data_IF_340938400628
#
_entry.id   IF_340938400628
#
_cell.length_a   1.000
_cell.length_b   1.000
_cell.length_c   1.000
_cell.angle_alpha   90.00
_cell.angle_beta   90.00
_cell.angle_gamma   90.00
#
_symmetry.space_group_name_H-M   'P 1'
#
loop_
_entity.id
_entity.type
_entity.pdbx_description
1 polymer ?
#
# COMPACT_ATOMS: atom_id res chain seq x y z
N UNK A 1 27.55 -0.65 14.82
CA UNK A 1 27.72 -0.53 16.37
C UNK A 1 29.25 -1.35 16.45
N UNK A 2 29.29 -2.84 16.00
CA UNK A 2 30.10 -3.53 16.22
C UNK A 2 31.16 -3.39 14.90
N UNK A 3 31.50 -2.62 14.75
CA UNK A 3 32.21 -1.95 13.43
C UNK A 3 32.91 -0.70 13.44
N UNK A 4 32.42 -0.61 14.29
CA UNK A 4 32.57 1.42 14.58
C UNK A 4 33.40 1.93 13.46
N UNK A 5 32.50 2.19 12.19
CA UNK A 5 32.70 2.89 10.98
C UNK A 5 32.41 4.08 10.96
N UNK A 6 33.13 4.93 10.48
CA UNK A 6 32.14 6.29 10.09
C UNK A 6 31.94 6.30 8.88
N UNK A 7 30.44 6.51 8.75
CA UNK A 7 29.79 6.96 7.36
C UNK A 7 29.21 8.49 7.55
N UNK A 8 30.09 9.27 6.28
CA UNK A 8 29.35 10.71 6.58
C UNK A 8 28.14 10.74 6.34
N UNK A 9 27.37 11.38 6.68
CA UNK A 9 25.94 11.48 7.19
C UNK A 9 25.11 10.78 7.84
N UNK A 10 25.44 9.81 8.25
CA UNK A 10 25.16 8.49 9.14
C UNK A 10 25.29 7.76 10.19
N UNK A 11 27.20 8.10 9.83
CA UNK A 11 27.68 7.76 11.51
C UNK A 11 28.93 7.93 11.72
N UNK A 12 29.34 8.72 13.19
CA UNK A 12 30.18 9.53 13.26
C UNK A 12 30.82 8.77 14.50
N UNK A 13 32.51 8.54 14.91
CA UNK A 13 32.54 7.76 15.77
C UNK A 13 32.81 8.83 17.22
N UNK A 14 32.07 9.28 18.00
CA UNK A 14 31.73 10.20 19.11
C UNK A 14 33.02 10.20 19.71
N UNK A 15 34.07 10.23 20.42
CA UNK A 15 35.44 10.40 21.27
C UNK A 15 34.65 11.13 22.74
N UNK A 16 34.74 10.69 23.50
CA UNK A 16 34.85 11.23 24.95
C UNK A 16 34.91 12.60 24.55
N UNK A 17 36.07 13.24 24.60
CA UNK A 17 36.61 14.61 24.29
C UNK A 17 35.45 15.41 24.12
N UNK A 18 34.82 14.90 22.87
CA UNK A 18 33.73 15.91 22.04
C UNK A 18 32.89 15.69 22.69
N UNK A 19 32.35 14.08 23.27
CA UNK A 19 30.87 14.11 23.98
C UNK A 19 30.98 15.46 25.57
N UNK A 20 32.24 15.69 25.83
CA UNK A 20 32.23 16.55 26.80
C UNK A 20 32.19 17.67 26.57
N UNK A 21 32.94 18.29 25.35
CA UNK A 21 32.76 19.55 24.64
C UNK A 21 31.20 20.03 24.43
N UNK A 22 30.06 19.00 23.55
CA UNK A 22 28.81 18.59 23.28
C UNK A 22 27.85 18.64 24.61
N UNK A 23 28.31 19.10 26.08
CA UNK A 23 28.18 19.11 27.11
C UNK A 23 27.15 18.17 27.23
N UNK A 24 27.91 16.52 27.03
CA UNK A 24 26.99 15.16 26.69
C UNK A 24 26.02 15.31 26.76
N UNK A 25 25.56 16.46 25.78
CA UNK A 25 24.52 16.11 24.72
C UNK A 25 24.99 15.12 23.77
N UNK A 26 23.86 13.91 23.70
CA UNK A 26 24.01 12.73 22.63
C UNK A 26 23.12 12.85 21.25
N UNK A 27 22.26 13.91 21.27
CA UNK A 27 21.81 13.79 20.26
C UNK A 27 22.04 13.94 18.38
N UNK A 28 21.92 13.14 18.17
CA UNK A 28 22.22 12.73 16.89
C UNK A 28 22.76 14.13 15.75
N UNK A 29 22.22 15.03 15.57
CA UNK A 29 22.83 16.38 14.84
C UNK A 29 23.77 16.94 15.61
N UNK A 30 24.03 16.43 16.52
CA UNK A 30 25.73 17.12 17.06
C UNK A 30 27.16 16.03 16.53
N UNK A 31 26.77 15.23 16.09
CA UNK A 31 27.73 14.67 15.19
C UNK A 31 27.67 13.92 14.16
N UNK A 32 26.46 13.79 13.91
CA UNK A 32 26.07 13.71 12.47
C UNK A 32 25.91 14.72 11.35
N UNK A 33 26.50 15.52 10.65
CA UNK A 33 26.44 16.54 9.68
C UNK A 33 25.28 15.70 9.00
N UNK A 34 23.96 16.24 8.78
CA UNK A 34 23.39 16.31 7.70
C UNK A 34 23.93 16.82 6.38
N UNK A 35 24.04 15.25 4.93
CA UNK A 35 24.76 15.90 3.90
C UNK A 35 23.52 16.67 3.28
N UNK A 36 23.10 18.04 2.95
CA UNK A 36 22.61 18.32 1.49
C UNK A 36 22.41 17.48 0.69
N UNK A 37 21.92 16.44 0.34
CA UNK A 37 21.41 15.62 -1.02
C UNK A 37 20.57 16.41 -2.11
N UNK A 38 20.11 17.72 -1.60
CA UNK A 38 19.37 18.56 -2.56
C UNK A 38 20.66 19.01 -3.87
N UNK A 39 20.08 18.27 -5.01
CA UNK A 39 20.92 18.98 -6.31
C UNK A 39 20.69 20.62 -6.07
N UNK A 40 22.16 21.22 -6.09
CA UNK A 40 22.07 22.69 -6.14
C UNK A 40 21.50 22.82 -7.36
N UNK A 41 20.41 24.15 -7.05
CA UNK A 41 19.93 25.06 -7.93
C UNK A 41 21.28 25.68 -9.28
N UNK A 42 20.71 25.48 -10.82
CA UNK A 42 21.83 26.20 -11.54
C UNK A 42 21.32 27.63 -12.08
N UNK A 43 21.95 28.54 -11.72
CA UNK A 43 20.98 30.26 -12.27
C UNK A 43 20.35 30.05 -13.44
N UNK A 44 22.13 29.80 -14.72
CA UNK A 44 21.82 29.58 -16.07
C UNK A 44 20.57 28.77 -16.20
N UNK A 45 20.22 27.69 -15.97
CA UNK A 45 18.65 26.92 -15.93
C UNK A 45 17.89 27.78 -15.41
N UNK A 46 17.52 28.66 -14.84
CA UNK A 46 16.59 28.86 -14.67
C UNK A 46 16.59 30.38 -15.43
N UNK A 47 17.62 30.72 -15.92
CA UNK A 47 17.68 31.93 -16.98
C UNK A 47 16.57 31.52 -18.04
N UNK A 48 17.63 30.34 -18.79
CA UNK A 48 17.04 30.28 -19.73
C UNK A 48 16.99 28.66 -20.22
N UNK A 49 16.76 27.99 -19.42
CA UNK A 49 16.14 26.47 -19.13
C UNK A 49 17.08 25.29 -19.81
N UNK A 50 16.57 24.50 -19.21
CA UNK A 50 17.31 22.89 -19.93
C UNK A 50 17.98 22.54 -18.56
N UNK A 51 18.02 21.65 -18.18
CA UNK A 51 18.76 20.90 -16.91
C UNK A 51 20.16 20.74 -17.17
N UNK A 52 21.04 21.27 -16.29
CA UNK A 52 22.65 21.23 -16.36
C UNK A 52 23.29 19.84 -17.03
N UNK A 53 24.13 19.42 -17.11
CA UNK A 53 24.37 17.99 -17.42
C UNK A 53 24.98 17.23 -16.63
N UNK A 54 25.74 18.15 -15.59
CA UNK A 54 26.42 17.94 -14.54
C UNK A 54 25.43 17.28 -13.35
N UNK A 55 23.76 17.64 -13.60
CA UNK A 55 22.63 16.92 -13.03
C UNK A 55 22.63 15.94 -13.32
N UNK A 56 22.43 15.78 -14.29
CA UNK A 56 22.29 14.37 -15.22
C UNK A 56 23.99 13.41 -15.04
N UNK A 57 24.98 14.12 -14.69
CA UNK A 57 25.88 13.46 -14.14
C UNK A 57 25.80 12.72 -12.62
N UNK A 58 24.60 13.25 -11.86
CA UNK A 58 24.78 12.69 -10.87
C UNK A 58 23.61 11.30 -10.73
N UNK A 59 23.19 11.22 -11.41
CA UNK A 59 22.36 10.37 -12.18
C UNK A 59 22.89 8.46 -12.04
N UNK A 60 23.89 8.50 -11.07
CA UNK A 60 24.83 7.13 -11.16
C UNK A 60 24.04 5.86 -11.41
N UNK A 61 22.84 5.28 -11.14
CA UNK A 61 22.13 4.46 -11.35
C UNK A 61 21.66 4.24 -12.71
N UNK A 62 21.49 5.34 -13.19
CA UNK A 62 20.89 5.23 -14.78
C UNK A 62 21.82 5.01 -15.34
N UNK A 63 23.05 6.03 -15.04
CA UNK A 63 24.15 5.79 -15.87
C UNK A 63 24.99 4.86 -16.35
N UNK A 64 24.68 3.35 -15.33
CA UNK A 64 25.43 2.56 -14.71
C UNK A 64 24.92 1.35 -15.37
N UNK A 65 22.72 1.85 -15.52
CA UNK A 65 22.42 0.19 -15.49
C UNK A 65 22.06 0.42 -16.88
N UNK A 66 21.54 1.69 -17.45
CA UNK A 66 21.01 2.05 -18.74
C UNK A 66 21.37 3.50 -19.70
N UNK A 67 22.75 3.25 -19.54
CA UNK A 67 23.40 4.54 -20.04
C UNK A 67 22.92 5.41 -21.65
N UNK A 68 22.68 4.01 -22.65
CA UNK A 68 21.92 3.68 -23.90
C UNK A 68 20.80 4.86 -23.76
N UNK A 69 19.84 4.14 -23.20
CA UNK A 69 18.46 4.84 -22.49
C UNK A 69 18.55 6.05 -22.33
N UNK A 70 19.47 6.75 -21.40
CA UNK A 70 19.52 7.65 -20.74
C UNK A 70 20.25 9.06 -22.41
N UNK A 71 21.32 8.17 -22.94
CA UNK A 71 21.77 8.94 -23.83
C UNK A 71 20.87 9.28 -25.08
N UNK A 72 19.80 8.62 -25.48
CA UNK A 72 18.69 8.17 -26.63
C UNK A 72 17.39 9.50 -26.04
N UNK A 73 17.31 9.41 -24.65
CA UNK A 73 16.13 10.66 -24.13
C UNK A 73 16.57 11.48 -24.10
N UNK A 74 17.84 12.00 -24.09
CA UNK A 74 18.16 13.71 -23.63
C UNK A 74 18.96 14.15 -24.98
N UNK A 75 18.75 15.77 -25.11
CA UNK A 75 19.31 16.51 -26.35
C UNK A 75 19.84 17.62 -26.26
N UNK A 76 21.07 17.89 -26.05
CA UNK A 76 21.26 19.41 -26.19
C UNK A 76 20.68 20.28 -26.60
N UNK A 77 19.77 21.01 -26.21
CA UNK A 77 19.84 22.46 -26.38
C UNK A 77 20.60 23.88 -26.03
N UNK A 78 21.56 23.58 -25.58
CA UNK A 78 22.67 24.53 -25.80
C UNK A 78 23.70 24.00 -25.06
N UNK A 79 25.01 24.65 -24.82
CA UNK A 79 26.28 24.20 -24.30
C UNK A 79 25.98 24.12 -22.78
N UNK A 80 26.23 22.84 -22.61
CA UNK A 80 26.09 22.28 -21.06
C UNK A 80 24.86 22.16 -20.99
N UNK A 81 24.05 22.44 -21.19
CA UNK A 81 22.35 22.19 -20.69
C UNK A 81 21.09 21.11 -21.97
N UNK A 82 20.32 20.12 -21.16
CA UNK A 82 20.00 19.25 -22.11
C UNK A 82 18.47 19.56 -21.66
N UNK A 83 17.90 18.66 -22.56
CA UNK A 83 16.49 18.49 -22.63
C UNK A 83 16.20 17.05 -22.59
N UNK A 84 14.89 16.87 -22.57
CA UNK A 84 14.25 15.34 -22.25
C UNK A 84 13.46 15.61 -23.94
N UNK A 85 13.64 14.15 -24.22
CA UNK A 85 12.60 13.96 -25.56
C UNK A 85 11.77 13.17 -25.39
N UNK A 86 11.53 12.88 -24.67
CA UNK A 86 10.25 11.87 -23.87
C UNK A 86 9.73 11.96 -22.72
N UNK A 87 8.57 11.79 -22.00
CA UNK A 87 7.98 12.03 -21.08
C UNK A 87 9.08 10.90 -20.18
N UNK A 88 9.28 11.60 -18.81
CA UNK A 88 9.49 10.81 -17.55
C UNK A 88 9.08 9.23 -17.45
N UNK A 89 7.57 9.08 -17.76
CA UNK A 89 6.67 8.32 -17.71
C UNK A 89 7.09 6.86 -19.11
N UNK A 90 7.32 7.79 -20.00
CA UNK A 90 7.83 6.47 -21.15
C UNK A 90 9.22 6.00 -21.07
N UNK A 91 9.83 6.49 -20.13
CA UNK A 91 11.39 6.56 -19.89
C UNK A 91 11.33 5.56 -18.63
N UNK A 92 10.58 5.61 -17.74
CA UNK A 92 10.14 4.33 -16.86
C UNK A 92 9.93 3.23 -17.22
N UNK A 93 8.82 3.04 -18.56
CA UNK A 93 8.62 2.07 -18.81
C UNK A 93 9.46 1.53 -19.62
N UNK A 94 10.12 2.39 -20.28
CA UNK A 94 11.13 1.68 -21.45
C UNK A 94 12.21 1.40 -20.30
N UNK A 95 12.70 1.87 -19.12
CA UNK A 95 14.17 1.70 -18.11
C UNK A 95 13.10 0.45 -17.41
N UNK A 96 12.17 0.06 -17.03
CA UNK A 96 12.06 -1.00 -16.16
C UNK A 96 11.65 -2.34 -16.73
N UNK A 97 11.96 -2.36 -18.42
CA UNK A 97 11.62 -3.66 -19.16
C UNK A 97 12.63 -3.89 -19.93
N UNK A 98 14.31 -2.49 -19.49
CA UNK A 98 14.92 -2.72 -20.39
C UNK A 98 15.60 -4.51 -19.83
N UNK A 99 16.59 -5.22 -20.69
CA UNK A 99 17.25 -6.58 -20.50
C UNK A 99 18.03 -6.54 -19.42
N UNK A 100 18.94 -5.46 -18.89
CA UNK A 100 19.64 -5.38 -17.87
C UNK A 100 18.87 -5.01 -16.69
N UNK A 101 18.13 -4.34 -16.73
CA UNK A 101 17.07 -4.45 -15.76
C UNK A 101 16.69 -5.75 -14.99
N UNK A 102 16.05 -5.97 -15.92
CA UNK A 102 15.48 -7.97 -15.69
C UNK A 102 16.11 -8.67 -15.40
N UNK A 103 17.27 -8.79 -15.80
CA UNK A 103 18.67 -9.51 -15.50
C UNK A 103 19.06 -9.40 -14.40
N UNK A 104 19.04 -8.37 -13.92
CA UNK A 104 19.43 -7.76 -12.27
C UNK A 104 18.17 -8.12 -11.83
N UNK A 105 16.96 -8.57 -11.72
CA UNK A 105 16.11 -8.98 -11.01
C UNK A 105 16.22 -9.97 -11.08
N UNK A 106 16.34 -10.46 -12.16
CA UNK A 106 16.53 -12.25 -12.01
C UNK A 106 17.73 -12.41 -10.79
N UNK A 107 18.78 -12.46 -11.29
CA UNK A 107 20.03 -12.86 -10.77
C UNK A 107 19.50 -12.75 -9.16
N UNK A 108 18.97 -11.59 -8.54
CA UNK A 108 18.59 -11.15 -7.36
C UNK A 108 17.54 -12.03 -6.92
N UNK A 109 16.36 -12.40 -7.84
CA UNK A 109 15.82 -13.24 -7.20
C UNK A 109 16.31 -14.78 -6.92
N UNK A 110 16.80 -15.26 -7.69
CA UNK A 110 17.86 -16.47 -7.73
C UNK A 110 18.40 -16.50 -6.16
N UNK A 111 19.06 -15.49 -5.53
CA UNK A 111 19.64 -15.51 -4.68
C UNK A 111 19.21 -15.46 -3.31
N UNK A 112 18.12 -14.46 -3.49
CA UNK A 112 17.00 -14.44 -2.31
C UNK A 112 15.85 -15.89 -2.18
N UNK A 113 15.66 -16.41 -3.37
CA UNK A 113 15.31 -17.65 -3.21
C UNK A 113 15.56 -18.75 -2.42
N UNK A 114 17.41 -18.67 -2.85
CA UNK A 114 18.16 -19.49 -1.89
C UNK A 114 18.45 -19.43 -0.62
N UNK A 115 18.37 -18.34 -0.30
CA UNK A 115 18.21 -17.41 1.15
C UNK A 115 16.85 -17.92 1.59
N UNK A 116 16.23 -17.68 1.09
CA UNK A 116 14.82 -18.20 2.02
C UNK A 116 14.75 -19.19 2.14
N UNK A 117 15.10 -20.46 1.14
CA UNK A 117 14.97 -21.52 1.20
C UNK A 117 15.93 -22.32 2.25
N UNK A 118 17.37 -21.52 2.25
CA UNK A 118 18.23 -22.29 3.44
C UNK A 118 17.39 -21.79 4.52
N UNK A 119 17.25 -20.58 4.95
CA UNK A 119 16.60 -20.34 6.80
C UNK A 119 15.58 -20.75 6.65
N UNK A 120 14.25 -20.86 5.64
CA UNK A 120 13.39 -21.92 6.01
C UNK A 120 13.46 -23.43 6.54
N UNK A 121 14.63 -24.13 6.23
CA UNK A 121 15.00 -25.48 6.25
C UNK A 121 15.54 -25.16 8.04
N UNK A 122 16.31 -23.77 8.34
CA UNK A 122 16.45 -24.14 9.77
C UNK A 122 15.41 -23.62 10.50
N UNK A 123 14.92 -22.67 10.63
CA UNK A 123 13.67 -22.27 11.46
C UNK A 123 13.16 -23.21 11.89
N UNK A 124 12.65 -24.32 10.95
CA UNK A 124 12.32 -25.27 10.87
C UNK A 124 11.97 -26.45 12.62
N UNK A 125 13.58 -26.14 12.19
CA UNK A 125 15.13 -27.39 12.98
C UNK A 125 14.87 -26.51 14.71
N UNK A 126 14.91 -25.44 14.50
CA UNK A 126 14.15 -25.08 15.80
C UNK A 126 14.30 -25.33 17.01
N UNK A 127 14.91 -25.38 18.12
CA UNK A 127 14.97 -26.67 19.45
C UNK A 127 15.34 -25.36 20.95
N UNK A 128 15.08 -25.62 21.83
CA UNK A 128 15.31 -25.33 22.90
C UNK A 128 16.75 -24.61 23.10
N UNK A 129 17.95 -25.77 22.63
CA UNK A 129 18.95 -25.53 22.63
C UNK A 129 19.09 -24.78 21.52
N UNK A 130 18.57 -24.24 20.90
CA UNK A 130 18.98 -23.31 19.29
C UNK A 130 19.54 -21.88 19.74
N UNK A 131 20.63 -21.20 19.48
CA UNK A 131 20.83 -19.98 19.81
C UNK A 131 20.18 -19.18 18.85
N UNK A 132 19.08 -18.40 19.13
CA UNK A 132 18.03 -17.74 18.28
C UNK A 132 18.79 -16.26 18.12
N UNK A 133 19.52 -15.67 18.52
CA UNK A 133 20.31 -14.64 18.92
C UNK A 133 21.13 -14.70 17.65
N UNK A 134 22.18 -15.96 17.29
CA UNK A 134 22.99 -15.73 16.20
C UNK A 134 22.42 -16.07 15.15
N UNK A 135 21.33 -16.99 15.12
CA UNK A 135 20.74 -17.25 13.79
C UNK A 135 20.06 -16.03 13.28
N UNK A 136 19.27 -14.97 14.26
CA UNK A 136 19.08 -13.95 13.53
C UNK A 136 20.02 -12.98 13.30
N UNK A 137 21.07 -12.92 14.02
CA UNK A 137 22.36 -12.16 12.98
C UNK A 137 23.32 -12.90 12.12
N UNK A 138 23.11 -14.22 11.98
CA UNK A 138 23.26 -14.80 10.96
C UNK A 138 22.67 -14.62 9.51
N UNK A 139 21.43 -14.50 9.55
CA UNK A 139 20.14 -14.27 8.85
C UNK A 139 20.22 -12.45 8.26
N UNK A 140 20.61 -11.58 9.28
CA UNK A 140 21.02 -10.49 8.67
C UNK A 140 22.00 -9.67 8.52
N UNK A 141 23.03 -10.88 8.79
CA UNK A 141 24.27 -10.67 8.05
C UNK A 141 24.72 -11.10 6.64
N UNK A 142 24.07 -12.22 6.22
CA UNK A 142 24.40 -12.72 4.91
C UNK A 142 23.25 -11.91 3.95
N UNK A 143 22.14 -11.20 4.35
CA UNK A 143 21.24 -10.96 3.34
C UNK A 143 22.01 -9.26 3.22
N UNK A 144 22.77 -8.80 3.91
CA UNK A 144 23.65 -7.68 3.80
C UNK A 144 24.65 -7.92 3.11
N UNK A 145 25.61 -8.88 2.98
CA UNK A 145 26.48 -9.32 1.83
C UNK A 145 25.75 -9.85 0.58
N UNK A 146 24.43 -10.34 0.71
CA UNK A 146 23.81 -10.80 -0.90
C UNK A 146 23.92 -9.46 -1.47
N UNK A 147 23.07 -8.63 -0.40
CA UNK A 147 22.73 -6.69 -1.37
C UNK A 147 24.15 -6.57 -1.52
N UNK A 148 25.31 -6.42 -0.94
CA UNK A 148 26.43 -5.54 -1.61
C UNK A 148 26.81 -6.27 -2.72
N UNK A 149 26.94 -7.31 -3.04
CA UNK A 149 27.01 -7.52 -4.46
C UNK A 149 26.43 -6.82 -5.46
N UNK A 150 25.55 -6.17 -4.94
CA UNK A 150 24.53 -5.60 -6.07
C UNK A 150 24.78 -3.47 -5.92
N UNK A 151 25.49 -2.95 -6.35
CA UNK A 151 26.47 -1.80 -6.54
C UNK A 151 25.15 -0.65 -6.03
N UNK A 152 23.81 -0.57 -7.09
CA UNK A 152 22.67 0.07 -6.74
C UNK A 152 21.69 -0.12 -6.06
N UNK A 153 21.84 -1.40 -5.22
CA UNK A 153 20.48 -1.48 -4.28
C UNK A 153 21.29 -0.53 -2.49
N UNK A 154 19.80 0.18 -2.08
CA UNK A 154 19.70 0.18 -0.72
C UNK A 154 20.14 -1.25 0.09
N UNK A 155 21.03 -1.43 0.99
CA UNK A 155 21.74 -2.37 1.50
C UNK A 155 20.86 -2.57 3.01
N UNK A 156 20.60 -1.29 3.33
CA UNK A 156 19.68 -1.06 4.84
C UNK A 156 18.26 -1.61 4.41
N UNK A 157 17.54 -0.74 3.24
CA UNK A 157 16.30 -1.19 3.24
C UNK A 157 16.39 -2.91 2.86
N UNK A 158 17.41 -3.35 2.35
CA UNK A 158 17.06 -4.70 2.25
C UNK A 158 16.89 -5.24 3.71
N UNK A 159 17.91 -4.98 4.35
CA UNK A 159 18.04 -5.48 5.82
C UNK A 159 16.94 -5.45 6.46
N UNK A 160 16.05 -4.34 6.64
CA UNK A 160 15.03 -4.03 7.39
C UNK A 160 14.06 -5.13 6.89
N UNK A 161 13.46 -5.30 5.55
CA UNK A 161 12.71 -6.56 5.45
C UNK A 161 12.60 -7.67 5.98
N UNK A 162 14.48 -8.19 6.14
CA UNK A 162 14.45 -9.18 7.09
C UNK A 162 14.20 -9.09 8.76
N UNK A 163 14.95 -7.61 8.95
CA UNK A 163 14.28 -7.71 10.56
C UNK A 163 13.19 -7.20 10.53
N UNK A 164 11.95 -6.63 9.83
CA UNK A 164 10.91 -6.71 10.43
C UNK A 164 10.17 -8.08 10.27
N UNK A 165 10.61 -9.01 9.52
CA UNK A 165 9.89 -10.42 9.79
C UNK A 165 10.62 -11.63 11.09
N UNK A 166 11.82 -10.80 11.23
CA UNK A 166 12.09 -11.13 12.78
C UNK A 166 11.25 -10.55 14.07
N UNK A 167 11.02 -9.48 14.12
CA UNK A 167 10.38 -8.43 14.83
C UNK A 167 8.88 -8.77 14.84
N UNK A 168 8.58 -9.41 13.86
CA UNK A 168 7.08 -9.54 13.82
C UNK A 168 6.32 -10.78 13.44
N UNK A 169 7.45 -11.16 13.63
CA UNK A 169 6.59 -12.72 13.24
C UNK A 169 7.87 -13.98 13.88
N UNK A 170 9.03 -14.28 13.81
CA UNK A 170 10.09 -14.96 13.96
C UNK A 170 10.29 -14.99 15.46
N UNK A 171 10.46 -14.06 15.57
CA UNK A 171 10.87 -13.73 17.85
C UNK A 171 10.01 -14.48 18.48
N UNK A 172 8.60 -14.35 18.16
CA UNK A 172 7.82 -15.42 18.96
C UNK A 172 7.81 -16.69 18.43
N UNK A 173 7.29 -16.89 17.02
CA UNK A 173 7.32 -17.93 16.26
C UNK A 173 8.09 -18.99 16.82
N UNK A 174 9.66 -18.55 16.38
CA UNK A 174 10.87 -19.56 17.19
C UNK A 174 11.06 -20.07 18.54
N UNK A 175 10.55 -19.51 19.17
CA UNK A 175 10.47 -19.46 20.30
C UNK A 175 9.37 -20.33 20.75
N UNK A 176 8.19 -20.69 20.45
CA UNK A 176 6.98 -21.08 20.67
C UNK A 176 7.77 -22.36 19.70
N UNK A 177 8.60 -22.34 18.55
CA UNK A 177 8.74 -23.53 17.94
C UNK A 177 9.42 -24.33 18.72
N UNK A 178 11.10 -23.66 19.35
CA UNK A 178 11.69 -24.17 20.04
C UNK A 178 11.19 -25.36 21.27
N UNK A 179 10.51 -24.53 22.07
CA UNK A 179 9.41 -25.02 23.02
C UNK A 179 8.50 -26.26 22.65
N UNK A 180 7.64 -26.18 21.56
CA UNK A 180 6.42 -27.64 21.24
C UNK A 180 6.86 -28.14 20.62
N UNK A 181 8.38 -27.47 19.42
CA UNK A 181 8.26 -28.56 17.86
C UNK A 181 7.30 -27.56 16.57
N UNK A 182 7.60 -27.52 15.94
CA UNK A 182 7.20 -26.98 14.47
C UNK A 182 5.69 -27.25 14.13
N UNK A 183 5.56 -28.34 14.00
CA UNK A 183 4.23 -28.92 13.27
C UNK A 183 3.37 -28.55 14.61
N UNK A 184 3.88 -29.32 16.23
CA UNK A 184 2.72 -28.93 16.90
C UNK A 184 2.02 -27.56 17.39
N UNK A 185 2.94 -26.65 17.42
CA UNK A 185 3.04 -25.34 17.62
C UNK A 185 2.39 -24.72 16.51
N UNK A 186 2.10 -25.57 15.52
CA UNK A 186 1.52 -24.89 14.07
C UNK A 186 -0.05 -25.27 14.55
N UNK A 187 -0.93 -26.74 14.94
CA UNK A 187 -2.50 -26.78 15.37
C UNK A 187 -2.47 -26.24 16.76
N UNK A 188 -1.95 -25.89 17.49
CA UNK A 188 -2.37 -25.16 18.25
C UNK A 188 -3.08 -23.84 18.32
N UNK A 189 -4.02 -23.42 19.24
CA UNK A 189 -5.10 -22.39 19.57
C UNK A 189 -5.01 -21.80 20.80
N UNK A 190 -4.88 -20.48 20.65
CA UNK A 190 -5.19 -19.64 21.60
C UNK A 190 -6.63 -18.63 21.97
N UNK A 191 -7.20 -18.63 23.33
CA UNK A 191 -8.23 -17.98 23.16
C UNK A 191 -8.21 -16.58 22.85
N UNK A 192 -9.01 -16.14 21.75
CA UNK A 192 -9.14 -15.14 21.12
C UNK A 192 -9.96 -13.70 21.93
N UNK A 193 -9.11 -13.51 23.15
CA UNK A 193 -9.91 -12.47 23.65
C UNK A 193 -10.31 -10.90 22.72
N UNK A 194 -11.66 -10.31 23.10
CA UNK A 194 -12.41 -9.24 22.53
C UNK A 194 -12.89 -8.22 23.84
N UNK A 195 -12.22 -6.93 23.65
CA UNK A 195 -13.49 -6.13 24.69
C UNK A 195 -14.79 -5.86 24.11
N UNK A 196 -16.43 -6.18 25.15
CA UNK A 196 -17.03 -5.74 24.87
C UNK A 196 -17.96 -4.77 25.77
N UNK A 197 -18.52 -4.38 25.35
CA UNK A 197 -19.34 -3.16 25.98
C UNK A 197 -18.33 -1.73 25.85
N UNK A 198 -19.04 -0.59 26.64
CA UNK A 198 -17.96 0.86 26.87
C UNK A 198 -18.06 1.54 28.24
N UNK A 199 -17.47 2.19 28.38
CA UNK A 199 -17.38 2.67 29.60
C UNK A 199 -17.51 1.73 30.95
N UNK A 200 -17.94 1.97 31.99
CA UNK A 200 -18.34 0.97 33.29
C UNK A 200 -18.59 -0.21 32.63
N UNK A 201 -19.36 -1.12 31.49
CA UNK A 201 -19.83 -2.03 30.94
C UNK A 201 -18.24 -2.58 30.35
N UNK A 202 -17.36 -2.42 30.07
CA UNK A 202 -16.16 -2.62 29.42
C UNK A 202 -15.70 -4.02 30.39
N UNK A 203 -15.94 -5.11 29.28
CA UNK A 203 -15.11 -6.79 29.85
C UNK A 203 -14.13 -7.06 28.85
N UNK A 204 -13.56 -7.78 29.09
CA UNK A 204 -12.85 -9.18 28.32
C UNK A 204 -13.75 -9.86 28.10
N UNK A 205 -13.65 -10.83 27.15
CA UNK A 205 -14.62 -12.06 26.70
C UNK A 205 -13.78 -12.98 26.05
N UNK A 206 -13.79 -14.20 25.74
CA UNK A 206 -13.10 -15.05 24.53
C UNK A 206 -14.35 -15.14 23.94
N UNK A 207 -14.38 -14.87 22.56
CA UNK A 207 -14.84 -14.70 21.24
C UNK A 207 -14.08 -15.50 20.17
N UNK A 208 -14.35 -16.88 20.06
CA UNK A 208 -13.16 -17.54 19.25
C UNK A 208 -12.09 -17.94 19.42
N UNK A 209 -11.00 -18.37 18.80
CA UNK A 209 -9.49 -19.17 18.89
C UNK A 209 -8.73 -18.16 17.55
N UNK A 210 -7.30 -18.04 17.65
CA UNK A 210 -7.03 -17.31 17.05
C UNK A 210 -5.56 -18.75 16.65
N UNK A 211 -4.97 -18.97 15.72
CA UNK A 211 -3.95 -20.02 15.75
C UNK A 211 -2.97 -19.63 16.47
N UNK A 212 -1.91 -20.41 17.54
CA UNK A 212 -0.71 -19.64 18.08
C UNK A 212 0.26 -19.09 17.04
N UNK A 213 0.56 -19.70 15.73
CA UNK A 213 1.68 -18.82 15.13
C UNK A 213 0.97 -19.01 13.79
N UNK A 214 -0.33 -19.56 13.39
CA UNK A 214 -0.88 -19.63 11.77
C UNK A 214 -2.13 -18.10 11.89
N UNK A 215 -1.99 -17.31 11.14
CA UNK A 215 -2.96 -16.15 11.30
C UNK A 215 -4.50 -16.97 10.59
N UNK A 216 -5.29 -16.87 11.79
CA UNK A 216 -6.60 -17.08 10.74
C UNK A 216 -7.25 -16.48 9.44
N UNK A 217 -6.81 -15.57 9.42
CA UNK A 217 -7.02 -15.04 8.22
C UNK A 217 -5.86 -15.44 6.63
N UNK A 218 -4.77 -15.61 7.32
CA UNK A 218 -4.11 -16.88 6.39
C UNK A 218 -4.39 -17.91 6.00
N UNK A 219 -5.20 -18.94 7.14
CA UNK A 219 -6.12 -19.54 6.60
C UNK A 219 -6.93 -19.50 5.71
N UNK A 220 -7.45 -18.79 6.43
CA UNK A 220 -9.14 -18.43 5.43
C UNK A 220 -8.96 -18.15 3.88
N UNK A 221 -7.52 -17.28 3.41
CA UNK A 221 -6.96 -16.70 2.42
C UNK A 221 -6.38 -18.20 1.51
N UNK A 222 -5.89 -18.95 2.34
CA UNK A 222 -4.89 -19.78 1.12
C UNK A 222 -6.13 -21.25 1.05
N UNK A 223 -6.49 -21.28 2.25
CA UNK A 223 -7.48 -22.76 2.28
C UNK A 223 -8.49 -22.40 1.90
N UNK A 224 -9.47 -21.66 1.78
CA UNK A 224 -11.21 -21.46 1.76
C UNK A 224 -11.14 -20.19 0.59
N UNK A 225 -10.47 -19.98 -0.67
CA UNK A 225 -10.29 -19.43 -1.56
C UNK A 225 -11.65 -18.80 -2.26
N UNK A 226 -12.20 -19.98 -2.03
CA UNK A 226 -13.71 -20.48 -2.78
C UNK A 226 -14.70 -19.08 -1.90
N UNK A 227 -14.84 -20.07 -0.81
CA UNK A 227 -16.17 -19.84 0.00
C UNK A 227 -16.04 -18.08 0.53
N UNK A 228 -14.66 -17.52 0.34
CA UNK A 228 -14.47 -16.41 0.41
C UNK A 228 -14.96 -15.42 -0.67
N UNK A 229 -14.95 -15.88 -1.55
CA UNK A 229 -14.76 -15.28 -3.02
C UNK A 229 -16.50 -15.67 -3.23
N UNK A 230 -17.32 -16.35 -2.64
CA UNK A 230 -18.30 -16.56 -2.74
C UNK A 230 -19.02 -15.09 -1.68
N UNK A 231 -18.48 -14.93 -0.83
CA UNK A 231 -18.60 -14.13 0.27
C UNK A 231 -18.60 -13.12 -0.47
N UNK A 232 -17.42 -12.70 -1.03
CA UNK A 232 -17.14 -11.03 -2.16
C UNK A 232 -18.17 -10.95 -3.07
N UNK A 233 -18.49 -11.94 -3.71
CA UNK A 233 -19.67 -11.92 -4.75
C UNK A 233 -21.04 -11.39 -3.98
N UNK A 234 -21.24 -12.50 -2.82
CA UNK A 234 -22.51 -11.67 -2.17
C UNK A 234 -22.87 -10.52 -1.58
N UNK A 235 -21.27 -9.88 -1.28
CA UNK A 235 -21.22 -8.21 -0.63
C UNK A 235 -21.20 -7.64 -2.11
N UNK A 236 -20.41 -7.57 -3.28
CA UNK A 236 -20.94 -7.06 -4.14
C UNK A 236 -22.03 -6.50 -4.76
N UNK A 237 -23.06 -7.69 -4.89
CA UNK A 237 -24.56 -7.89 -5.23
C UNK A 237 -25.39 -7.11 -4.38
N UNK A 238 -25.67 -7.15 -3.01
CA UNK A 238 -25.82 -6.54 -1.95
C UNK A 238 -25.56 -4.88 -2.18
N UNK A 239 -23.95 -4.42 -2.45
CA UNK A 239 -23.90 -3.10 -2.69
C UNK A 239 -24.34 -3.12 -4.27
N UNK A 240 -24.56 -4.04 -5.17
CA UNK A 240 -25.52 -3.45 -6.46
C UNK A 240 -27.05 -3.50 -6.35
N UNK A 241 -27.27 -3.76 -5.32
CA UNK A 241 -29.44 -3.61 -5.12
C UNK A 241 -29.10 -2.32 -3.99
N UNK A 242 -28.37 -1.82 -3.12
CA UNK A 242 -28.26 -0.69 -2.86
C UNK A 242 -27.94 0.73 -3.43
N UNK A 243 -26.90 0.55 -4.41
CA UNK A 243 -27.12 1.48 -5.46
C UNK A 243 -28.41 1.34 -6.12
N UNK A 244 -29.04 0.67 -6.71
CA UNK A 244 -30.50 0.44 -7.01
C UNK A 244 -31.35 1.24 -5.99
N UNK A 245 -31.25 0.92 -5.61
CA UNK A 245 -32.25 1.60 -4.13
C UNK A 245 -32.21 3.00 -4.16
N UNK A 246 -30.51 3.58 -4.08
CA UNK A 246 -30.20 4.59 -3.95
C UNK A 246 -30.75 5.57 -5.31
N UNK A 247 -30.70 5.16 -6.49
CA UNK A 247 -31.06 5.30 -7.48
C UNK A 247 -32.60 5.53 -8.24
N UNK A 248 -33.03 4.47 -7.72
CA UNK A 248 -34.53 5.10 -7.49
C UNK A 248 -35.34 5.81 -6.42
N UNK A 249 -34.24 6.29 -5.05
CA UNK A 249 -34.84 6.97 -4.16
C UNK A 249 -34.75 8.67 -4.73
N UNK A 250 -33.39 8.64 -5.93
CA UNK A 250 -33.04 10.18 -6.10
C UNK A 250 -34.01 10.23 -7.63
N UNK A 251 -34.40 9.08 -7.95
CA UNK A 251 -35.41 9.12 -9.07
C UNK A 251 -36.80 9.67 -8.60
N UNK A 252 -37.10 9.45 -7.69
CA UNK A 252 -38.13 9.40 -7.00
C UNK A 252 -38.24 10.82 -6.41
N UNK A 253 -37.32 11.72 -6.10
CA UNK A 253 -37.20 12.56 -5.60
C UNK A 253 -37.18 13.87 -6.94
N UNK A 254 -37.61 13.54 -7.98
CA UNK A 254 -37.73 14.33 -9.47
C UNK A 254 -39.27 14.80 -9.49
N UNK A 255 -39.63 15.59 -9.04
CA UNK A 255 -41.12 16.05 -9.31
C UNK A 255 -41.74 16.10 -10.91
N UNK A 256 -42.58 16.10 -10.75
CA UNK A 256 -43.53 15.41 -12.40
C UNK A 256 -42.70 13.80 -13.15
N UNK A 257 -42.69 13.51 -12.29
CA UNK A 257 -41.72 12.05 -12.94
C UNK A 257 -42.69 10.54 -12.20
N UNK A 258 -42.74 9.97 -13.34
CA UNK A 258 -43.69 8.62 -12.98
C UNK A 258 -42.69 7.79 -11.58
N UNK A 259 -41.79 7.96 -11.41
CA UNK A 259 -41.23 7.59 -9.69
C UNK A 259 -41.35 8.27 -8.58
N UNK A 260 -41.74 9.83 -8.60
CA UNK A 260 -41.93 10.52 -8.00
C UNK A 260 -43.55 10.24 -7.44
N UNK A 261 -44.45 10.25 -8.75
CA UNK A 261 -45.67 9.52 -7.88
C UNK A 261 -46.16 8.53 -7.55
N UNK A 262 -45.43 7.40 -7.69
CA UNK A 262 -45.19 6.26 -7.38
C UNK A 262 -44.76 5.58 -6.12
N UNK A 263 -43.37 6.22 -5.81
CA UNK A 263 -42.47 6.42 -4.77
C UNK A 263 -42.05 7.21 -3.57
N UNK A 264 -42.84 8.48 -3.91
CA UNK A 264 -42.08 9.92 -3.18
C UNK A 264 -42.52 9.88 -1.25
N UNK A 265 -43.81 9.15 -1.87
CA UNK A 265 -44.30 9.10 -0.09
C UNK A 265 -43.92 7.99 0.67
N UNK A 266 -43.61 7.03 -0.17
CA UNK A 266 -42.60 5.76 1.02
C UNK A 266 -40.99 5.91 0.98
N UNK A 267 -40.38 7.26 0.79
CA UNK A 267 -39.01 8.18 1.08
C UNK A 267 -39.13 8.01 2.47
N UNK A 268 -38.44 7.43 3.10
CA UNK A 268 -38.00 7.53 4.95
C UNK A 268 -37.29 9.72 5.22
N UNK A 269 -38.41 9.64 5.97
CA UNK A 269 -37.68 10.73 6.83
C UNK A 269 -36.89 11.07 8.16
N UNK A 270 -35.70 11.64 8.10
CA UNK A 270 -35.25 11.70 9.16
C UNK A 270 -35.89 12.65 10.26
N UNK A 271 -35.30 13.18 11.41
CA UNK A 271 -36.09 13.76 12.61
C UNK A 271 -36.07 15.16 12.54
N UNK A 272 -35.58 16.05 11.25
CA UNK A 272 -35.89 17.38 10.97
C UNK A 272 -36.99 17.48 10.26
N UNK A 273 -37.68 16.11 9.55
CA UNK A 273 -38.36 15.97 8.58
C UNK A 273 -37.95 16.14 6.95
N UNK A 274 -36.62 15.81 6.67
CA UNK A 274 -35.68 15.72 5.32
C UNK A 274 -36.00 14.64 4.72
N UNK A 275 -36.10 14.34 3.60
CA UNK A 275 -35.92 13.22 2.88
C UNK A 275 -34.30 12.34 2.89
N UNK A 276 -34.23 11.20 3.49
CA UNK A 276 -33.38 10.28 3.11
C UNK A 276 -33.36 9.91 1.73
N UNK A 277 -31.54 8.90 1.96
CA UNK A 277 -31.68 7.87 1.11
C UNK A 277 -32.19 6.35 0.62
N UNK A 278 -33.12 6.33 1.77
CA UNK A 278 -33.88 5.07 1.96
C UNK A 278 -35.14 5.34 1.40
N UNK A 279 -35.75 3.87 1.66
CA UNK A 279 -37.03 3.80 1.61
C UNK A 279 -37.57 3.27 2.76
N UNK A 280 -38.39 3.74 3.27
CA UNK A 280 -39.36 3.24 4.53
C UNK A 280 -39.98 2.00 4.76
N UNK A 281 -39.73 0.86 5.16
CA UNK A 281 -40.33 -0.76 4.73
C UNK A 281 -41.73 -0.49 5.56
N UNK A 282 -42.21 0.23 6.31
CA UNK A 282 -43.39 0.24 6.83
C UNK A 282 -44.70 0.84 6.20
N UNK A 283 -44.18 2.42 5.72
CA UNK A 283 -44.79 2.80 4.42
C UNK A 283 -45.25 1.87 2.97
N UNK A 284 -44.08 1.64 2.45
CA UNK A 284 -44.17 0.32 1.74
C UNK A 284 -45.29 -0.55 1.55
N UNK A 285 -45.13 -1.38 3.08
CA UNK A 285 -45.61 -2.53 2.98
C UNK A 285 -47.21 -2.06 3.62
N UNK A 286 -47.47 -0.95 3.31
CA UNK A 286 -49.23 0.03 4.03
C UNK A 286 -49.50 0.09 2.79
N UNK A 287 -48.62 0.93 1.59
CA UNK A 287 -49.48 1.19 -0.04
C UNK A 287 -49.51 -0.16 -0.51
N UNK A 288 -48.27 -1.15 -0.58
CA UNK A 288 -48.87 -2.48 -1.22
C UNK A 288 -49.65 -3.08 -0.72
N UNK A 289 -50.59 -2.80 0.21
CA UNK A 289 -51.98 -3.82 0.67
C UNK A 289 -52.91 -2.92 0.20
N UNK A 290 -53.28 -1.38 -0.07
CA UNK A 290 -54.42 -0.29 -0.71
C UNK A 290 -54.07 -0.65 -1.84
N UNK A 291 -53.27 -0.62 -2.72
CA UNK A 291 -53.20 -0.88 -4.30
C UNK A 291 -53.57 -1.23 -5.26
N UNK A 292 -54.23 -1.20 -6.36
CA UNK A 292 -54.68 -1.91 -7.22
C UNK A 292 -53.68 -2.97 -7.98
N UNK A 293 -53.62 -3.77 -7.68
CA UNK A 293 -51.95 -4.76 -8.33
C UNK A 293 -51.97 -4.64 -9.84
N UNK A 294 -52.92 -3.97 -10.86
CA UNK A 294 -52.32 -3.92 -11.89
C UNK A 294 -52.20 -2.28 -12.48
N UNK A 295 -52.09 -1.38 -11.41
CA UNK A 295 -51.60 0.11 -11.58
C UNK A 295 -50.25 0.11 -11.89
N UNK A 296 -49.54 0.85 -12.28
CA UNK A 296 -48.21 1.09 -12.76
C UNK A 296 -47.37 1.39 -11.18
N UNK A 297 -48.06 2.09 -10.26
CA UNK A 297 -47.64 2.09 -9.23
C UNK A 297 -47.34 0.90 -8.52
N UNK A 298 -47.99 0.06 -8.37
CA UNK A 298 -47.83 -1.26 -7.94
C UNK A 298 -46.83 -1.96 -8.44
N UNK A 299 -46.19 -1.60 -9.71
CA UNK A 299 -44.80 -2.47 -10.37
C UNK A 299 -43.75 -1.66 -9.62
N UNK A 300 -43.84 -0.32 -9.62
CA UNK A 300 -42.97 0.46 -8.72
C UNK A 300 -42.52 0.09 -7.51
N UNK A 301 -43.54 0.15 -6.53
CA UNK A 301 -43.63 -0.73 -4.68
C UNK A 301 -43.09 -1.77 -4.70
N UNK A 302 -43.58 -2.70 -6.06
CA UNK A 302 -43.73 -4.27 -5.92
C UNK A 302 -41.77 -4.37 -6.19
N UNK A 303 -41.10 -3.64 -7.15
CA UNK A 303 -39.64 -3.76 -7.33
C UNK A 303 -39.10 -3.45 -6.16
N UNK A 304 -39.48 -2.28 -5.31
CA UNK A 304 -38.53 -1.28 -4.12
C UNK A 304 -38.65 -2.52 -3.12
N UNK A 305 -39.60 -3.25 -2.77
CA UNK A 305 -40.12 -4.35 -2.26
C UNK A 305 -38.89 -5.73 -1.96
N UNK A 306 -39.18 -6.40 -3.86
CA UNK A 306 -38.61 -7.47 -3.98
C UNK A 306 -36.87 -6.92 -3.51
N UNK A 307 -36.45 -5.78 -4.52
CA UNK A 307 -34.94 -5.47 -4.11
C UNK A 307 -34.49 -5.24 -2.69
N UNK A 308 -35.48 -4.63 -1.96
CA UNK A 308 -35.36 -4.20 -0.02
C UNK A 308 -35.39 -6.14 0.55
N UNK A 309 -36.26 -6.72 0.15
CA UNK A 309 -36.58 -8.08 0.58
C UNK A 309 -35.02 -9.20 -0.25
N UNK A 310 -34.44 -8.78 -1.60
CA UNK A 310 -33.47 -9.48 -1.32
C UNK A 310 -31.87 -9.45 -0.86
N UNK A 311 -32.10 -7.91 -0.90
CA UNK A 311 -30.42 -7.52 -0.15
C UNK A 311 -30.37 -7.84 1.15
N UNK A 312 -32.02 -7.49 1.82
CA UNK A 312 -32.26 -8.02 3.03
C UNK A 312 -32.01 -10.17 3.77
N UNK A 313 -32.19 -10.58 2.20
CA UNK A 313 -32.09 -12.54 2.40
C UNK A 313 -30.53 -12.17 2.39
N UNK A 314 -30.14 -11.82 0.81
CA UNK A 314 -28.59 -12.06 1.16
C UNK A 314 -27.56 -11.41 2.09
N UNK A 315 -27.73 -10.32 2.55
CA UNK A 315 -27.12 -9.63 3.99
C UNK A 315 -27.29 -11.02 5.17
N UNK A 316 -28.26 -11.76 5.54
CA UNK A 316 -28.54 -12.37 6.28
C UNK A 316 -27.64 -13.60 6.29
N UNK A 317 -27.94 -14.41 4.88
CA UNK A 317 -26.94 -15.50 4.43
C UNK A 317 -25.90 -15.28 4.37
N UNK A 318 -25.08 -13.78 4.50
CA UNK A 318 -23.72 -13.25 4.07
C UNK A 318 -23.53 -13.80 5.69
N UNK A 319 -23.73 -12.60 6.51
CA UNK A 319 -23.78 -12.94 7.96
C UNK A 319 -23.20 -14.23 8.36
N UNK A 320 -24.21 -15.74 8.06
CA UNK A 320 -24.39 -16.73 8.61
C UNK A 320 -22.93 -17.59 8.18
N UNK A 321 -22.92 -17.53 6.55
CA UNK A 321 -21.63 -18.00 6.03
C UNK A 321 -20.31 -17.09 6.20
N UNK A 322 -20.07 -16.06 6.20
CA UNK A 322 -19.33 -15.85 7.11
C UNK A 322 -18.91 -16.38 8.29
N UNK A 323 -19.97 -16.11 9.56
CA UNK A 323 -19.89 -16.99 10.63
C UNK A 323 -19.40 -18.80 10.31
N UNK A 324 -19.72 -19.22 9.82
CA UNK A 324 -19.55 -20.52 9.46
C UNK A 324 -18.01 -20.81 9.04
N UNK A 325 -17.48 -19.79 7.75
CA UNK A 325 -16.67 -19.63 7.32
C UNK A 325 -15.29 -19.48 8.33
N UNK A 326 -15.25 -18.75 9.40
CA UNK A 326 -14.57 -18.53 10.59
C UNK A 326 -14.22 -19.68 11.40
N UNK A 327 -15.50 -19.95 11.73
CA UNK A 327 -15.60 -21.30 12.93
C UNK A 327 -15.17 -22.34 12.07
N UNK A 328 -15.54 -22.67 11.12
CA UNK A 328 -14.23 -23.56 10.06
C UNK A 328 -12.87 -23.38 9.77
N UNK A 329 -12.69 -22.21 9.96
CA UNK A 329 -11.09 -21.89 9.85
C UNK A 329 -10.40 -22.08 11.77
N UNK A 330 -11.35 -21.43 12.29
CA UNK A 330 -11.00 -21.68 13.74
C UNK A 330 -10.74 -23.51 14.28
N UNK A 331 -11.41 -24.13 13.86
CA UNK A 331 -11.03 -25.90 14.08
C UNK A 331 -10.16 -26.37 12.85
N UNK A 332 -10.28 -25.76 11.45
CA UNK A 332 -9.10 -26.35 10.79
C UNK A 332 -7.65 -26.43 11.47
N UNK A 333 -7.53 -25.39 12.28
CA UNK A 333 -5.97 -25.30 12.54
C UNK A 333 -5.75 -26.35 13.48
N UNK A 334 -6.62 -27.48 13.99
CA UNK A 334 -6.18 -28.67 15.20
C UNK A 334 -5.74 -29.32 14.04
N UNK A 335 -6.28 -29.19 12.82
CA UNK A 335 -6.28 -30.70 12.02
C UNK A 335 -5.22 -30.34 10.32
N UNK A 336 -4.72 -29.11 10.62
CA UNK A 336 -3.74 -29.00 9.65
C UNK A 336 -3.30 -29.97 9.31
N UNK A 337 -2.49 -30.22 7.67
CA UNK A 337 -1.83 -31.63 7.42
C UNK A 337 -0.27 -30.74 7.44
N UNK A 338 0.77 -31.28 7.26
CA UNK A 338 2.52 -31.04 7.53
C UNK A 338 2.44 -29.98 6.36
N UNK A 339 1.75 -30.49 4.75
CA UNK A 339 2.09 -29.79 3.91
C UNK A 339 1.32 -28.46 3.48
N UNK A 340 0.41 -28.43 4.43
CA UNK A 340 -0.65 -27.11 4.26
C UNK A 340 0.13 -26.47 5.00
N UNK A 341 0.82 -26.22 6.65
CA UNK A 341 1.55 -26.10 7.24
C UNK A 341 2.64 -25.14 6.68
N UNK A 342 3.12 -26.03 6.24
CA UNK A 342 4.84 -26.00 5.81
C UNK A 342 4.33 -24.73 4.63
N UNK A 343 2.96 -24.51 3.59
CA UNK A 343 3.09 -23.03 2.66
C UNK A 343 2.31 -22.84 3.40
N UNK A 344 1.97 -22.66 4.32
CA UNK A 344 1.26 -21.24 5.45
C UNK A 344 2.58 -20.75 6.01
N UNK A 345 3.18 -21.24 7.02
CA UNK A 345 3.81 -20.86 7.92
C UNK A 345 5.14 -20.24 6.48
N UNK A 346 5.41 -20.67 5.66
CA UNK A 346 6.13 -20.59 4.76
C UNK A 346 5.53 -18.83 3.58
N UNK A 347 4.68 -18.82 3.24
CA UNK A 347 3.92 -17.40 2.79
C UNK A 347 3.82 -16.63 4.38
N UNK A 348 3.80 -17.20 5.47
CA UNK A 348 3.83 -16.06 6.70
C UNK A 348 5.33 -15.24 6.99
N UNK A 349 6.21 -15.97 6.79
CA UNK A 349 7.48 -15.38 7.01
C UNK A 349 8.85 -15.00 5.80
N UNK A 350 7.83 -15.40 4.84
CA UNK A 350 8.88 -15.27 3.47
C UNK A 350 8.20 -15.26 2.01
N UNK A 351 6.59 -15.47 2.32
CA UNK A 351 5.58 -14.90 1.00
C UNK A 351 6.11 -13.68 -0.19
N UNK A 352 6.50 -12.46 0.70
CA UNK A 352 6.77 -11.03 0.20
C UNK A 352 8.26 -10.68 -0.08
N UNK A 353 8.92 -11.46 0.72
CA UNK A 353 10.29 -11.22 0.98
C UNK A 353 11.38 -11.55 -0.60
N UNK A 354 11.00 -12.27 -1.54
CA UNK A 354 11.75 -12.28 -2.52
C UNK A 354 11.17 -10.82 -3.39
N UNK A 355 9.57 -10.61 -3.08
CA UNK A 355 9.19 -9.51 -4.40
C UNK A 355 9.82 -8.19 -3.70
N UNK A 356 9.58 -8.17 -2.04
CA UNK A 356 10.22 -6.84 -1.28
C UNK A 356 11.51 -6.68 -1.39
N UNK A 357 12.04 -7.57 -1.84
CA UNK A 357 14.09 -7.14 -2.02
C UNK A 357 14.24 -6.85 -3.50
N UNK A 358 13.38 -8.20 -4.60
CA UNK A 358 13.62 -7.46 -6.00
C UNK A 358 13.14 -6.48 -6.09
N UNK A 359 12.47 -5.71 -5.63
CA UNK A 359 11.50 -4.39 -5.89
C UNK A 359 12.51 -3.09 -6.05
N UNK A 360 13.42 -3.38 -5.18
CA UNK A 360 14.59 -2.28 -4.57
C UNK A 360 15.55 -1.90 -5.92
N UNK A 361 15.36 -2.55 -6.44
CA UNK A 361 16.03 -2.34 -7.90
C UNK A 361 15.20 -1.78 -8.85
N UNK A 362 14.06 -1.67 -8.94
CA UNK A 362 13.04 -0.87 -9.70
C UNK A 362 12.75 0.59 -8.28
N UNK A 363 13.03 0.30 -6.97
CA UNK A 363 13.16 1.72 -6.53
C UNK A 363 14.19 2.98 -6.29
N UNK A 364 15.19 1.74 -6.73
CA UNK A 364 16.78 3.03 -6.78
C UNK A 364 16.59 3.21 -8.32
N UNK A 365 16.01 2.64 -9.61
CA UNK A 365 15.67 3.48 -10.65
C UNK A 365 14.75 4.22 -10.59
N UNK A 366 13.69 3.92 -10.34
CA UNK A 366 12.98 4.79 -10.49
C UNK A 366 12.83 6.24 -8.76
N UNK A 367 13.68 6.11 -8.24
CA UNK A 367 14.35 7.37 -7.62
C UNK A 367 15.33 8.05 -8.28
N UNK A 368 15.67 7.99 -8.89
CA UNK A 368 16.78 8.86 -10.06
C UNK A 368 15.59 9.74 -11.18
N UNK A 369 14.46 8.43 -11.90
CA UNK A 369 14.17 9.07 -12.80
C UNK A 369 12.88 9.92 -12.14
N UNK A 370 12.72 10.14 -10.63
CA UNK A 370 11.98 11.21 -10.10
C UNK A 370 12.90 12.12 -9.63
N UNK A 371 14.16 11.67 -9.65
CA UNK A 371 14.73 13.59 -9.17
C UNK A 371 15.17 14.09 -10.77
N UNK A 372 15.15 13.55 -12.12
CA UNK A 372 14.88 13.78 -13.62
C UNK A 372 13.98 14.44 -13.68
N UNK A 373 12.60 14.16 -13.42
CA UNK A 373 11.38 15.27 -13.42
C UNK A 373 11.68 16.25 -13.03
N UNK A 374 11.77 16.38 -11.78
CA UNK A 374 11.88 17.35 -10.93
C UNK A 374 12.73 18.36 -11.36
N UNK A 375 14.25 17.59 -11.83
CA UNK A 375 14.90 18.63 -12.48
C UNK A 375 14.37 19.39 -13.78
N UNK A 376 13.35 18.04 -14.79
CA UNK A 376 12.53 18.85 -15.81
C UNK A 376 11.52 19.72 -15.42
N UNK A 377 10.70 19.60 -13.81
CA UNK A 377 10.04 20.66 -13.51
C UNK A 377 10.34 21.84 -13.29
N UNK A 378 12.00 21.71 -12.91
CA UNK A 378 12.29 22.44 -11.73
C UNK A 378 13.02 23.72 -13.14
N UNK A 379 13.48 23.23 -14.31
CA UNK A 379 13.79 24.23 -15.47
C UNK A 379 12.90 24.47 -16.24
N UNK A 380 11.89 24.06 -16.40
CA UNK A 380 10.46 24.32 -17.53
C UNK A 380 10.46 25.62 -17.72
N UNK A 381 10.00 26.35 -16.37
CA UNK A 381 9.81 28.21 -16.26
C UNK A 381 10.76 29.02 -16.49
N UNK A 382 11.13 29.26 -17.29
CA UNK A 382 12.20 30.49 -17.40
C UNK A 382 11.77 31.47 -17.02
N UNK A 383 13.08 32.69 -16.54
CA UNK A 383 12.60 33.92 -16.19
C UNK A 383 12.22 34.40 -17.29
N UNK A 384 12.78 34.81 -18.23
CA UNK A 384 12.58 35.16 -19.85
C UNK A 384 10.98 34.82 -20.08
N UNK A 385 10.82 33.33 -19.96
CA UNK A 385 9.44 32.60 -20.03
C UNK A 385 8.02 33.30 -19.05
N UNK A 386 8.43 33.44 -18.13
CA UNK A 386 7.47 34.53 -17.14
C UNK A 386 7.62 35.59 -17.35
N UNK A 387 8.55 35.97 -17.39
CA UNK A 387 8.57 38.17 -17.77
C UNK A 387 7.43 38.10 -18.98
N UNK A 388 7.84 37.31 -20.44
CA UNK A 388 6.79 37.63 -21.03
C UNK A 388 5.57 36.33 -20.95
N UNK A 389 5.17 36.00 -20.23
CA UNK A 389 3.97 35.61 -19.76
C UNK A 389 3.36 36.95 -18.47
N UNK A 390 3.87 37.49 -18.07
CA UNK A 390 3.59 38.58 -17.14
C UNK A 390 3.15 40.28 -18.12
N UNK A 391 4.08 40.29 -19.42
CA UNK A 391 3.62 41.16 -20.40
C UNK A 391 2.77 40.98 -21.08
N UNK A 392 2.56 39.37 -21.32
CA UNK A 392 1.36 39.42 -22.39
C UNK A 392 0.00 39.41 -21.22
N UNK A 393 -0.28 38.89 -19.96
CA UNK A 393 -1.45 39.27 -18.78
C UNK A 393 -1.44 40.83 -18.43
N UNK A 394 -0.82 41.53 -18.75
CA UNK A 394 -0.66 43.04 -18.49
C UNK A 394 -1.22 43.69 -20.00
N UNK A 395 -0.79 42.90 -21.21
CA UNK A 395 -1.53 43.83 -22.48
C UNK A 395 -2.83 43.55 -22.38
N UNK A 396 -3.14 42.00 -21.76
CA UNK A 396 -4.70 40.94 -22.15
C UNK A 396 -5.70 42.14 -20.95
N UNK A 397 -4.91 42.63 -20.02
CA UNK A 397 -5.68 43.34 -18.83
C UNK A 397 -5.88 44.97 -19.13
N UNK A 398 -5.27 45.28 -19.64
CA UNK A 398 -5.18 46.50 -20.58
C UNK A 398 -6.67 46.71 -21.23
N UNK A 399 -6.67 45.87 -21.82
CA UNK A 399 -7.46 45.35 -23.29
C UNK A 399 -8.80 45.02 -22.51
N UNK A 400 -9.03 44.59 -21.50
CA UNK A 400 -10.38 43.85 -20.77
C UNK A 400 -10.67 45.28 -20.06
N UNK A 401 -9.80 46.58 -19.54
CA UNK A 401 -10.20 47.59 -18.93
C UNK A 401 -10.53 48.71 -19.78
N UNK A 402 -9.93 48.57 -20.75
CA UNK A 402 -10.69 49.50 -22.10
C UNK A 402 -11.54 48.90 -22.49
N UNK A 403 -12.22 47.59 -22.93
CA UNK A 403 -13.71 47.30 -23.39
C UNK A 403 -14.31 47.61 -21.91
N UNK A 404 -14.19 47.79 -20.59
CA UNK A 404 -15.03 48.12 -19.47
C UNK A 404 -15.01 49.70 -19.20
N UNK A 405 -14.31 50.62 -20.00
CA UNK A 405 -14.25 52.05 -20.35
C UNK A 405 -15.30 52.27 -21.45
N UNK A 406 -15.77 51.66 -22.33
CA UNK A 406 -16.58 51.78 -23.12
C UNK A 406 -17.91 51.57 -23.73
N UNK A 407 -18.67 50.47 -22.53
CA UNK A 407 -19.95 50.14 -21.71
C UNK A 407 -20.30 51.30 -21.50
#
# INVERSE_FOLDING_TARGET
YTSKEEIAGFSHLAYRNEIIQNEYNMNIPRYVQSIETDIAHDVDAHLFGGIPKENIDKLKTLRELVPEVLAENIEEIRPGFVGLKNSIKEMTDIVLKHERILSLSKELEIKITDYTSKFWNELKRVTVDSNLVELEETMLNEIKQILKEFDHLDVYTGYQVIAEIWKNSLIHDTELIANEGFYTVARMREPKMVTKGTGKSKREEQDGWNGKIIPNTLIAQMLYGKEQQELDNKRNKIGELEMELTDLVEAAKVEDSVEYDALFDIIKKDKDDELTDSFDKSDLKSELKGIDKKSEQYKWLKKVDDLIAESAMLSKELKIEEKELWDAVEERILVLTDEEIDKLIFHKWFGKTVNDITSLIDVSVKSELNILQKLEERYADTLDSIDGQIENLLADFETLKADLVVG
#
